data_IF_052237694248
#
_entry.id   IF_052237694248
#
_cell.length_a   1.000
_cell.length_b   1.000
_cell.length_c   1.000
_cell.angle_alpha   90.00
_cell.angle_beta   90.00
_cell.angle_gamma   90.00
#
_symmetry.space_group_name_H-M   'P 1'
#
loop_
_entity.id
_entity.type
_entity.pdbx_description
1 polymer ?
#
# COMPACT_ATOMS: atom_id res chain seq x y z
N UNK A 1 -26.09 -7.67 13.63
CA UNK A 1 -25.17 -6.73 13.66
C UNK A 1 -25.76 -6.08 12.95
N UNK A 2 -25.08 -4.77 13.15
CA UNK A 2 -25.34 -3.37 12.38
C UNK A 2 -24.44 -2.99 11.12
N UNK A 3 -25.12 -2.21 10.50
CA UNK A 3 -24.11 -1.91 9.20
C UNK A 3 -22.97 -1.09 9.51
N UNK A 4 -23.21 -0.49 10.84
CA UNK A 4 -22.03 0.35 11.16
C UNK A 4 -20.50 -0.57 12.04
N UNK A 5 -20.91 -1.40 12.54
CA UNK A 5 -20.08 -2.75 13.04
C UNK A 5 -19.52 -3.40 12.26
N UNK A 6 -20.38 -3.90 11.01
CA UNK A 6 -19.52 -4.42 9.85
C UNK A 6 -18.65 -3.25 9.18
N UNK A 7 -18.87 -2.11 8.65
CA UNK A 7 -18.32 -0.82 8.60
C UNK A 7 -16.56 -0.84 9.37
N UNK A 8 -17.11 -1.00 10.62
CA UNK A 8 -15.72 -0.25 11.13
C UNK A 8 -14.97 -2.01 11.54
N UNK A 9 -15.44 -3.02 11.62
CA UNK A 9 -14.77 -4.27 11.07
C UNK A 9 -14.09 -4.82 10.04
N UNK A 10 -14.41 -4.15 8.86
CA UNK A 10 -13.76 -4.20 7.56
C UNK A 10 -12.72 -2.50 7.86
N UNK A 11 -13.01 -1.70 8.50
CA UNK A 11 -11.64 -0.79 7.83
C UNK A 11 -10.93 -1.35 9.42
N UNK A 12 -10.97 -2.00 10.10
CA UNK A 12 -9.98 -2.42 10.91
C UNK A 12 -9.21 -3.27 10.25
N UNK A 13 -9.90 -4.07 9.16
CA UNK A 13 -8.92 -5.20 8.74
C UNK A 13 -8.49 -4.41 7.32
N UNK A 14 -8.78 -3.56 6.63
CA UNK A 14 -8.08 -3.08 5.61
C UNK A 14 -6.88 -2.34 6.34
N UNK A 15 -6.82 -1.90 7.60
CA UNK A 15 -6.11 -0.94 8.05
C UNK A 15 -4.90 -2.17 8.24
N UNK A 16 -5.42 -3.13 8.90
CA UNK A 16 -3.83 -4.43 9.37
C UNK A 16 -3.48 -4.69 7.74
N UNK A 17 -4.33 -4.48 6.83
CA UNK A 17 -3.87 -5.21 4.93
C UNK A 17 -2.94 -4.22 4.78
N UNK A 18 -3.15 -2.47 4.60
CA UNK A 18 -1.98 -1.69 4.72
C UNK A 18 -0.84 -1.69 5.16
N UNK A 19 -0.74 -1.95 6.60
CA UNK A 19 0.24 -2.35 7.49
C UNK A 19 1.26 -3.31 7.33
N UNK A 20 0.61 -4.33 6.47
CA UNK A 20 1.47 -5.10 5.96
C UNK A 20 1.99 -5.47 4.66
N UNK A 21 1.64 -4.30 4.08
CA UNK A 21 1.83 -3.76 2.23
C UNK A 21 3.12 -2.95 2.55
N UNK A 22 3.00 -2.46 3.90
CA UNK A 22 4.14 -1.05 4.13
C UNK A 22 5.18 -2.25 4.59
N UNK A 23 5.55 -3.09 5.46
CA UNK A 23 6.36 -4.39 5.60
C UNK A 23 7.00 -4.70 4.96
N UNK A 24 5.78 -5.46 4.15
CA UNK A 24 6.82 -6.21 2.47
C UNK A 24 7.27 -5.54 1.79
N UNK A 25 6.85 -4.11 1.59
CA UNK A 25 7.74 -2.88 0.63
C UNK A 25 9.16 -2.44 1.45
N UNK A 26 9.13 -2.64 2.64
CA UNK A 26 10.14 -2.35 3.73
C UNK A 26 11.10 -3.38 3.50
N UNK A 27 10.74 -4.83 3.48
CA UNK A 27 11.58 -5.97 3.23
C UNK A 27 12.13 -6.49 2.46
N UNK A 28 11.42 -6.58 1.52
CA UNK A 28 11.44 -7.62 0.09
C UNK A 28 11.75 -6.57 -1.09
N UNK A 29 12.44 -6.36 -1.98
CA UNK A 29 13.12 -5.90 -2.97
C UNK A 29 12.60 -7.07 -4.61
N UNK A 30 11.53 -7.62 -4.20
CA UNK A 30 10.93 -8.84 -5.25
C UNK A 30 10.00 -8.55 -4.92
N UNK A 31 9.07 -8.58 -6.34
CA UNK A 31 7.40 -8.16 -6.47
C UNK A 31 6.79 -9.42 -5.93
N UNK A 32 5.92 -8.80 -4.74
CA UNK A 32 4.61 -9.49 -4.21
C UNK A 32 3.45 -9.72 -4.78
N UNK A 33 3.69 -9.24 -6.50
CA UNK A 33 2.19 -9.11 -7.60
C UNK A 33 1.16 -10.30 -7.71
N UNK A 34 1.93 -11.73 -7.01
CA UNK A 34 0.93 -12.53 -7.91
C UNK A 34 -0.27 -12.66 -6.94
N UNK A 35 -0.57 -12.24 -5.46
CA UNK A 35 -1.94 -11.63 -5.10
C UNK A 35 -2.60 -10.63 -5.06
N UNK A 36 -3.74 -10.19 -5.45
CA UNK A 36 -4.80 -9.34 -5.22
C UNK A 36 -4.51 -8.48 -4.13
N UNK A 37 -4.81 -9.05 -2.81
CA UNK A 37 -4.18 -8.48 -1.56
C UNK A 37 -3.19 -7.97 -1.58
N UNK A 38 -2.32 -8.21 -2.50
CA UNK A 38 -0.72 -7.57 -2.22
C UNK A 38 -0.41 -6.32 -3.25
N UNK A 39 -1.65 -6.25 -3.96
CA UNK A 39 -2.09 -5.12 -5.22
C UNK A 39 -2.76 -4.23 -4.26
N UNK A 40 -2.15 -2.85 -4.33
CA UNK A 40 -2.75 -1.76 -3.73
C UNK A 40 -4.36 -1.07 -4.06
N UNK A 41 -3.67 -0.91 -5.58
CA UNK A 41 -5.16 -0.74 -6.40
C UNK A 41 -6.51 -1.28 -5.92
N UNK A 42 -6.43 -3.00 -5.74
CA UNK A 42 -7.86 -3.49 -5.05
C UNK A 42 -8.18 -3.05 -3.64
N UNK A 43 -7.13 -2.04 -2.31
CA UNK A 43 -7.18 -1.95 -1.55
C UNK A 43 -7.89 -0.53 -1.59
N UNK A 44 -7.33 0.46 -2.58
CA UNK A 44 -7.98 1.71 -2.52
C UNK A 44 -9.41 1.95 -3.14
N UNK A 45 -9.91 0.95 -4.04
CA UNK A 45 -11.31 0.50 -4.85
C UNK A 45 -12.23 0.25 -3.51
N UNK A 46 -11.69 -0.44 -2.25
CA UNK A 46 -12.08 -1.30 -1.38
C UNK A 46 -12.71 0.15 -0.09
N UNK A 47 -11.69 0.92 -0.35
CA UNK A 47 -11.67 2.56 0.91
C UNK A 47 -12.99 3.37 0.18
N UNK A 48 -12.70 3.41 -1.29
CA UNK A 48 -13.94 4.54 -1.51
C UNK A 48 -14.92 3.65 -1.92
N UNK A 49 -15.31 2.04 -1.60
CA UNK A 49 -16.65 1.32 -1.71
C UNK A 49 -17.07 1.76 -0.21
N UNK A 50 -16.18 1.59 1.01
CA UNK A 50 -16.77 2.09 1.86
C UNK A 50 -17.14 3.29 2.49
N UNK A 51 -16.17 4.24 1.80
CA UNK A 51 -16.68 5.61 2.00
C UNK A 51 -18.07 6.33 1.69
N UNK A 52 -18.09 5.56 0.38
CA UNK A 52 -19.34 5.36 -0.41
C UNK A 52 -20.60 5.18 0.27
N UNK A 53 -20.69 4.20 1.18
CA UNK A 53 -21.34 3.22 1.48
C UNK A 53 -21.96 3.90 2.42
N UNK A 54 -21.21 4.17 3.54
CA UNK A 54 -21.02 4.24 5.02
C UNK A 54 -21.82 5.55 5.18
N UNK A 55 -22.60 6.30 5.64
CA UNK A 55 -23.39 7.92 5.87
C UNK A 55 -22.55 8.13 7.30
N UNK A 56 -21.59 7.66 7.89
CA UNK A 56 -21.31 8.12 9.42
C UNK A 56 -19.62 8.19 9.00
N UNK A 57 -19.77 9.51 9.62
CA UNK A 57 -18.33 10.72 9.19
C UNK A 57 -17.54 10.40 10.00
N UNK A 58 -17.28 10.21 11.30
CA UNK A 58 -15.93 9.38 11.76
C UNK A 58 -15.13 8.45 10.88
N UNK A 59 -16.24 7.43 10.61
CA UNK A 59 -15.80 6.52 9.38
C UNK A 59 -15.02 6.49 8.49
N UNK A 60 -16.29 7.46 7.10
CA UNK A 60 -15.67 8.23 5.95
C UNK A 60 -14.08 9.03 6.63
N UNK A 61 -14.22 9.68 7.23
CA UNK A 61 -12.77 10.64 8.11
C UNK A 61 -11.78 9.50 8.11
N UNK A 62 -11.97 8.52 8.93
CA UNK A 62 -10.80 7.45 8.81
C UNK A 62 -10.86 6.48 7.94
N UNK A 63 -11.36 6.21 7.14
CA UNK A 63 -11.45 5.52 5.66
C UNK A 63 -10.51 6.35 4.51
N UNK A 64 -10.52 7.61 4.71
CA UNK A 64 -9.68 8.68 3.68
C UNK A 64 -8.49 9.28 4.37
N UNK A 65 -8.29 9.01 5.86
CA UNK A 65 -7.10 8.73 6.02
C UNK A 65 -6.09 7.57 5.57
N UNK A 66 -6.65 6.53 5.85
CA UNK A 66 -5.89 5.00 5.37
C UNK A 66 -6.05 5.22 3.85
N UNK A 67 -7.04 6.08 2.89
CA UNK A 67 -6.86 6.18 1.31
C UNK A 67 -5.28 7.02 1.39
N UNK A 68 -4.98 8.11 2.23
CA UNK A 68 -4.04 8.57 1.95
C UNK A 68 -2.51 7.94 2.22
N UNK A 69 -2.40 7.58 3.84
CA UNK A 69 -1.51 6.72 3.79
C UNK A 69 -1.48 5.17 3.01
N UNK A 70 -1.79 4.78 2.15
CA UNK A 70 -1.98 4.42 1.28
C UNK A 70 -0.85 4.47 -0.08
N UNK A 71 -1.41 5.98 -0.44
CA UNK A 71 -0.78 6.50 -1.19
C UNK A 71 0.88 6.59 -1.40
N UNK A 72 1.20 6.97 0.37
CA UNK A 72 2.61 7.04 0.49
C UNK A 72 3.29 6.10 0.13
N UNK A 73 2.42 4.87 0.43
CA UNK A 73 3.02 3.61 0.12
C UNK A 73 3.63 3.32 -1.34
N UNK A 74 3.03 3.70 -2.02
CA UNK A 74 3.04 4.22 -3.65
C UNK A 74 4.48 4.94 -4.18
N UNK A 75 3.96 6.13 -3.38
CA UNK A 75 5.31 7.61 -3.95
C UNK A 75 6.41 6.77 -3.40
N UNK A 76 6.59 6.34 -2.10
CA UNK A 76 7.43 5.59 -1.53
C UNK A 76 8.19 4.12 -2.34
N UNK A 77 7.39 3.38 -2.76
CA UNK A 77 7.57 2.48 -3.56
C UNK A 77 8.04 3.02 -5.34
N UNK A 78 7.63 3.91 -5.77
CA UNK A 78 8.17 4.41 -6.65
C UNK A 78 9.45 4.81 -6.73
N UNK A 79 9.37 5.45 -5.71
CA UNK A 79 10.91 6.28 -5.77
C UNK A 79 12.04 5.01 -5.55
N UNK A 80 11.98 4.13 -4.70
CA UNK A 80 12.58 3.13 -4.87
C UNK A 80 12.83 2.17 -6.26
N UNK A 81 11.97 2.04 -6.90
CA UNK A 81 12.22 1.30 -7.68
C UNK A 81 13.08 2.10 -9.27
N UNK A 82 12.73 3.60 -9.27
CA UNK A 82 13.35 4.63 -10.16
C UNK A 82 14.42 4.50 -9.85
N UNK A 83 15.07 4.96 -8.51
CA UNK A 83 16.55 4.68 -7.69
C UNK A 83 17.37 3.77 -8.18
N UNK A 84 17.05 2.96 -9.04
CA UNK A 84 18.35 1.64 -9.09
C UNK A 84 18.68 1.67 -10.76
N UNK A 85 18.49 2.27 -11.19
CA UNK A 85 18.86 3.15 -12.94
C UNK A 85 20.01 3.37 -12.23
N UNK A 86 21.51 2.45 -12.67
CA UNK A 86 22.66 3.04 -13.10
C UNK A 86 23.75 3.52 -11.74
N UNK A 87 23.95 2.19 -11.00
CA UNK A 87 25.53 2.54 -10.78
C UNK A 87 25.86 1.15 -11.49
N UNK A 88 27.37 2.31 -12.82
CA UNK A 88 27.86 0.78 -13.37
C UNK A 88 29.17 0.57 -12.45
N UNK A 89 28.84 -0.46 -11.64
CA UNK A 89 29.27 -1.05 -11.18
C UNK A 89 31.17 -1.74 -11.79
N UNK A 90 32.15 -1.51 -11.82
CA UNK A 90 33.09 -2.03 -12.42
C UNK A 90 33.73 -2.33 -13.66
N UNK A 91 34.95 -1.59 -13.74
CA UNK A 91 35.85 -1.92 -14.72
C UNK A 91 37.55 -2.07 -13.20
N UNK A 92 37.45 -3.21 -12.96
CA UNK A 92 38.58 -3.68 -12.19
C UNK A 92 39.80 -3.89 -13.20
N UNK A 93 40.93 -2.96 -13.47
CA UNK A 93 42.33 -2.94 -13.53
C UNK A 93 42.83 -4.17 -14.70
N UNK A 94 43.63 -3.18 -15.50
CA UNK A 94 44.70 -4.11 -16.56
C UNK A 94 45.91 -3.27 -17.20
N UNK A 95 47.00 -3.26 -16.55
CA UNK A 95 47.80 -3.36 -17.57
C UNK A 95 48.45 -1.99 -18.63
N UNK A 96 49.61 -1.75 -18.85
CA UNK A 96 50.90 -1.98 -18.74
C UNK A 96 51.72 -0.30 -18.96
#
# INVERSE_FOLDING_TARGET
>A
MSADQQAHEELAHIGRMIAELERVAATERGEPKRYAVMRPEYWQRRIDALIVASTNEPLRRDAAALRERLAEVFADAHERDTGHAGEPARETGSRK
#
